data_IF_283804053598
#
_entry.id   IF_283804053598
#
_cell.length_a   1.000
_cell.length_b   1.000
_cell.length_c   1.000
_cell.angle_alpha   90.00
_cell.angle_beta   90.00
_cell.angle_gamma   90.00
#
_symmetry.space_group_name_H-M   'P 1'
#
loop_
_entity.id
_entity.type
_entity.pdbx_description
1 polymer ?
#
# COMPACT_ATOMS: atom_id res chain seq x y z
N UNK A 1 20.70 57.01 -21.36
CA UNK A 1 19.46 56.55 -20.94
C UNK A 1 20.26 55.10 -22.03
N UNK A 2 20.69 54.96 -23.15
CA UNK A 2 21.14 53.46 -23.57
C UNK A 2 21.51 52.38 -22.36
N UNK A 3 22.45 52.90 -21.48
CA UNK A 3 23.26 51.72 -20.52
C UNK A 3 22.29 51.47 -19.31
N UNK A 4 20.98 51.92 -18.87
CA UNK A 4 19.64 51.72 -18.28
C UNK A 4 18.90 50.79 -18.39
N UNK A 5 18.72 51.32 -19.77
CA UNK A 5 17.82 50.04 -20.82
C UNK A 5 18.48 48.75 -20.95
N UNK A 6 19.54 48.82 -21.32
CA UNK A 6 20.20 47.57 -21.49
C UNK A 6 20.33 46.53 -19.86
N UNK A 7 20.77 47.57 -19.01
CA UNK A 7 21.04 47.20 -17.32
C UNK A 7 19.32 46.06 -17.05
N UNK A 8 18.35 46.73 -17.53
CA UNK A 8 16.61 46.48 -17.26
C UNK A 8 16.61 45.36 -18.24
N UNK A 9 17.09 45.33 -19.15
CA UNK A 9 17.12 43.92 -20.59
C UNK A 9 17.54 42.68 -19.35
N UNK A 10 18.91 43.35 -19.22
CA UNK A 10 19.62 42.17 -18.70
C UNK A 10 19.31 41.68 -17.32
N UNK A 11 18.57 42.60 -16.47
CA UNK A 11 18.02 42.07 -15.03
C UNK A 11 16.69 41.37 -15.13
N UNK A 12 15.73 41.63 -16.24
CA UNK A 12 14.27 41.03 -16.46
C UNK A 12 14.84 39.44 -17.27
N UNK A 13 16.24 39.35 -18.06
CA UNK A 13 16.15 38.12 -18.89
C UNK A 13 16.72 37.23 -17.16
N UNK A 14 17.44 37.70 -16.67
CA UNK A 14 18.18 37.14 -14.94
C UNK A 14 16.57 36.51 -14.74
N UNK A 15 15.60 37.14 -14.26
CA UNK A 15 14.27 36.71 -13.23
C UNK A 15 13.77 35.82 -14.17
N UNK A 16 13.32 35.90 -15.35
CA UNK A 16 12.61 34.71 -16.53
C UNK A 16 13.60 33.59 -16.04
N UNK A 17 14.83 33.40 -16.25
CA UNK A 17 15.92 32.22 -16.07
C UNK A 17 15.97 31.58 -15.02
N UNK A 18 15.67 32.33 -13.38
CA UNK A 18 15.29 31.91 -12.69
C UNK A 18 14.09 31.17 -11.92
N UNK A 19 13.36 31.49 -12.76
CA UNK A 19 11.49 31.59 -12.89
C UNK A 19 11.60 30.15 -13.93
N UNK A 20 12.24 30.31 -14.87
CA UNK A 20 12.10 28.71 -15.64
C UNK A 20 12.70 27.33 -15.18
N UNK A 21 13.91 27.97 -14.48
CA UNK A 21 15.00 26.68 -13.56
C UNK A 21 13.91 26.09 -12.08
N UNK A 22 13.09 27.19 -11.57
CA UNK A 22 12.34 26.58 -10.80
C UNK A 22 11.20 25.78 -10.44
N UNK A 23 10.70 26.06 -12.15
CA UNK A 23 9.03 25.65 -12.49
C UNK A 23 9.72 24.24 -12.81
N UNK A 24 11.10 23.84 -13.76
CA UNK A 24 11.32 22.98 -13.90
C UNK A 24 11.53 21.78 -12.71
N UNK A 25 12.46 22.26 -12.32
CA UNK A 25 12.38 21.63 -10.25
C UNK A 25 11.75 21.73 -9.91
N UNK A 26 10.55 22.42 -9.60
CA UNK A 26 9.12 22.28 -9.11
C UNK A 26 8.58 20.82 -9.54
N UNK A 27 8.62 21.10 -10.98
CA UNK A 27 7.96 19.27 -11.74
C UNK A 27 8.52 18.49 -11.69
N UNK A 28 9.99 18.42 -11.51
CA UNK A 28 10.69 17.19 -11.02
C UNK A 28 10.48 16.51 -9.96
N UNK A 29 10.59 17.60 -9.33
CA UNK A 29 10.08 17.07 -7.41
C UNK A 29 8.79 16.22 -7.52
N UNK A 30 7.92 17.09 -7.87
CA UNK A 30 6.58 16.61 -7.95
C UNK A 30 6.13 15.27 -8.40
N UNK A 31 7.05 14.98 -9.36
CA UNK A 31 6.99 13.63 -10.41
C UNK A 31 7.79 12.65 -9.49
N UNK A 32 8.85 12.84 -8.85
CA UNK A 32 9.75 11.94 -8.01
C UNK A 32 8.83 11.41 -6.88
N UNK A 33 7.93 12.85 -6.47
CA UNK A 33 7.25 12.50 -5.00
C UNK A 33 6.06 11.56 -5.30
N UNK A 34 5.68 11.92 -6.50
CA UNK A 34 4.33 10.55 -6.72
C UNK A 34 5.02 9.29 -7.05
N UNK A 35 5.78 9.26 -7.94
CA UNK A 35 6.52 7.76 -7.70
C UNK A 35 7.01 6.62 -6.22
N UNK A 36 7.26 7.86 -5.51
CA UNK A 36 7.64 7.48 -4.13
C UNK A 36 6.60 7.32 -3.41
N UNK A 37 5.76 7.88 -3.69
CA UNK A 37 4.41 8.00 -3.18
C UNK A 37 3.91 6.13 -2.95
N UNK A 38 3.50 6.30 -4.50
CA UNK A 38 3.11 5.09 -5.01
C UNK A 38 3.83 3.76 -4.75
N UNK A 39 5.68 4.07 -4.31
CA UNK A 39 6.48 2.97 -3.90
C UNK A 39 5.94 2.44 -2.24
N UNK A 40 5.68 3.71 -1.71
CA UNK A 40 5.50 3.77 -0.34
C UNK A 40 4.47 3.16 -0.17
N UNK A 41 3.60 3.29 -0.63
CA UNK A 41 2.18 2.74 -0.59
C UNK A 41 2.04 1.05 -0.64
N UNK A 42 2.86 1.42 -2.15
CA UNK A 42 2.48 -0.34 -1.97
C UNK A 42 3.23 -0.85 -0.97
N UNK A 43 4.64 -0.65 -0.37
CA UNK A 43 5.19 -1.36 0.54
C UNK A 43 4.72 -1.40 1.72
N UNK A 44 3.36 0.10 1.88
CA UNK A 44 2.69 -0.52 3.42
C UNK A 44 1.59 -1.09 3.36
N UNK A 45 0.95 -1.83 1.84
CA UNK A 45 0.06 -2.65 1.69
C UNK A 45 0.43 -3.97 1.90
N UNK A 46 1.73 -4.01 1.68
CA UNK A 46 2.91 -5.69 1.27
C UNK A 46 2.93 -5.90 3.28
N UNK A 47 2.88 -4.58 3.90
CA UNK A 47 3.42 -4.93 5.16
C UNK A 47 1.96 -4.88 6.13
N UNK A 48 1.48 -4.57 5.70
CA UNK A 48 0.17 -4.79 6.16
C UNK A 48 -0.66 -6.16 5.75
N UNK A 49 -0.34 -6.71 4.47
CA UNK A 49 -0.67 -7.92 4.19
C UNK A 49 -0.42 -9.17 4.63
N UNK A 50 1.22 -8.72 5.19
CA UNK A 50 2.28 -9.56 5.47
C UNK A 50 1.91 -9.70 7.65
N UNK A 51 1.68 -9.14 7.79
CA UNK A 51 1.27 -8.80 9.20
C UNK A 51 -0.07 -9.68 9.44
N UNK A 52 -1.29 -9.45 8.70
CA UNK A 52 -2.12 -10.24 8.76
C UNK A 52 -1.87 -11.65 8.21
N UNK A 53 -0.88 -11.99 7.49
CA UNK A 53 -0.76 -13.28 6.86
C UNK A 53 -0.16 -13.92 7.91
N UNK A 54 0.84 -13.14 8.82
CA UNK A 54 1.37 -14.11 10.15
C UNK A 54 0.88 -14.29 10.86
N UNK A 55 0.01 -13.36 11.81
CA UNK A 55 -1.49 -12.85 12.79
C UNK A 55 -2.22 -14.48 12.16
N UNK A 56 -2.81 -14.34 11.22
CA UNK A 56 -3.52 -15.67 10.70
C UNK A 56 -2.52 -17.20 11.04
N UNK A 57 -1.44 -17.17 10.64
CA UNK A 57 -0.75 -18.48 10.38
C UNK A 57 -0.60 -18.51 11.75
N UNK A 58 -0.09 -17.67 12.80
CA UNK A 58 0.46 -17.58 14.07
C UNK A 58 -1.40 -18.64 15.14
N UNK A 59 -2.57 -17.53 14.73
CA UNK A 59 -3.36 -17.66 15.99
C UNK A 59 -4.36 -18.25 15.28
N UNK A 60 -4.32 -18.91 13.98
CA UNK A 60 -5.73 -19.47 12.95
C UNK A 60 -4.83 -21.14 13.14
N UNK A 61 -3.74 -21.07 12.20
CA UNK A 61 -3.18 -22.38 11.83
C UNK A 61 -2.41 -23.55 12.49
N UNK A 62 -1.69 -22.24 13.69
CA UNK A 62 -0.80 -22.85 14.53
C UNK A 62 -1.57 -23.12 16.02
N UNK A 63 -2.84 -23.03 15.85
CA UNK A 63 -3.65 -22.74 16.76
C UNK A 63 -4.09 -24.24 17.88
N UNK A 64 -3.20 -24.64 18.68
CA UNK A 64 -3.42 -25.87 19.58
C UNK A 64 -5.24 -26.20 19.80
N UNK A 65 -6.29 -25.57 19.51
CA UNK A 65 -7.35 -25.33 20.24
C UNK A 65 -7.96 -24.69 19.61
N UNK A 66 -9.25 -23.82 19.99
CA UNK A 66 -10.38 -22.97 19.51
C UNK A 66 -9.66 -20.88 19.46
N UNK A 67 -9.85 -20.55 18.20
CA UNK A 67 -9.36 -19.49 18.15
C UNK A 67 -9.98 -18.44 18.72
N UNK A 68 -9.57 -17.70 20.24
CA UNK A 68 -10.22 -17.16 21.08
C UNK A 68 -11.19 -16.06 20.41
N UNK A 69 -12.29 -15.33 20.42
CA UNK A 69 -12.93 -14.43 20.35
C UNK A 69 -12.35 -13.06 20.03
N UNK A 70 -11.24 -12.93 20.55
CA UNK A 70 -10.29 -11.44 20.86
C UNK A 70 -9.80 -11.95 19.54
N UNK A 71 -9.37 -12.87 19.65
CA UNK A 71 -8.10 -13.32 17.84
C UNK A 71 -8.68 -13.44 16.38
N UNK A 72 -10.42 -13.71 17.17
CA UNK A 72 -10.88 -13.33 15.78
C UNK A 72 -11.15 -12.10 15.21
N UNK A 73 -11.92 -11.21 16.33
CA UNK A 73 -11.88 -9.65 16.07
C UNK A 73 -11.12 -9.12 15.91
N UNK A 74 -9.67 -9.65 15.98
CA UNK A 74 -8.57 -8.72 15.81
C UNK A 74 -8.24 -9.30 14.31
N UNK A 75 -8.26 -10.41 13.58
CA UNK A 75 -8.39 -10.80 12.13
C UNK A 75 -9.05 -10.47 11.07
N UNK A 76 -10.87 -10.21 11.74
CA UNK A 76 -11.52 -9.27 10.83
C UNK A 76 -11.04 -8.38 10.56
N UNK A 77 -10.80 -7.26 11.65
CA UNK A 77 -10.43 -5.80 11.49
C UNK A 77 -9.22 -5.71 10.61
N UNK A 78 -8.05 -6.35 11.17
CA UNK A 78 -7.25 -6.43 9.83
C UNK A 78 -7.56 -6.72 8.61
N UNK A 79 -8.53 -7.85 8.10
CA UNK A 79 -8.29 -8.15 6.79
C UNK A 79 -9.30 -6.75 6.16
N UNK A 80 -10.59 -6.54 6.71
CA UNK A 80 -10.95 -5.16 6.42
C UNK A 80 -9.90 -3.43 6.29
N UNK A 81 -9.35 -3.29 7.45
CA UNK A 81 -8.18 -2.97 7.33
C UNK A 81 -7.11 -2.75 5.97
N UNK A 82 -7.11 -3.82 5.35
CA UNK A 82 -6.19 -4.17 4.07
C UNK A 82 -6.65 -3.53 2.79
N UNK A 83 -8.28 -3.04 2.73
CA UNK A 83 -9.08 -2.98 1.57
C UNK A 83 -8.69 -3.66 0.69
N UNK A 84 -8.87 -4.59 0.40
CA UNK A 84 -8.39 -5.53 -0.07
C UNK A 84 -9.40 -6.56 -0.83
N UNK A 85 -10.56 -6.46 -1.39
CA UNK A 85 -12.38 -6.82 -1.14
C UNK A 85 -12.01 -8.49 -1.93
N UNK A 86 -10.79 -9.33 -2.44
CA UNK A 86 -10.39 -10.37 -2.71
C UNK A 86 -9.96 -10.78 -1.55
N UNK A 87 -9.26 -10.74 -0.84
CA UNK A 87 -8.84 -10.92 0.41
C UNK A 87 -10.43 -11.33 1.62
N UNK A 88 -10.90 -10.22 1.06
CA UNK A 88 -12.25 -9.83 2.70
C UNK A 88 -12.88 -11.11 1.75
N UNK A 89 -13.04 -11.32 0.39
CA UNK A 89 -13.92 -12.42 0.40
C UNK A 89 -13.64 -13.53 0.19
N UNK A 90 -12.08 -13.99 0.37
CA UNK A 90 -11.55 -15.29 0.43
C UNK A 90 -11.51 -15.60 1.97
N UNK A 91 -11.29 -14.23 3.07
CA UNK A 91 -11.52 -14.90 4.04
C UNK A 91 -12.72 -15.06 4.52
N UNK A 92 -14.12 -14.24 4.38
CA UNK A 92 -15.27 -14.60 4.27
C UNK A 92 -16.38 -16.33 4.01
N UNK A 93 -15.16 -16.80 2.59
CA UNK A 93 -15.38 -17.87 2.18
C UNK A 93 -15.04 -19.13 3.36
N UNK A 94 -13.99 -18.49 3.85
CA UNK A 94 -12.95 -19.19 4.88
C UNK A 94 -13.38 -19.11 6.45
N UNK A 95 -14.21 -17.98 6.94
CA UNK A 95 -14.59 -18.31 8.12
C UNK A 95 -16.33 -18.78 7.60
N UNK A 96 -16.95 -18.61 6.89
CA UNK A 96 -18.13 -19.06 6.79
C UNK A 96 -18.68 -20.84 6.38
N UNK A 97 -17.15 -21.23 5.93
CA UNK A 97 -16.58 -22.87 5.86
C UNK A 97 -17.67 -23.53 6.81
N UNK A 98 -19.05 -24.75 6.02
CA UNK A 98 -19.68 -25.32 6.68
C UNK A 98 -19.22 -26.81 7.17
N UNK A 99 -18.08 -27.47 6.34
CA UNK A 99 -17.07 -28.40 6.73
C UNK A 99 -16.08 -28.15 6.92
N UNK A 100 -14.92 -29.17 7.54
CA UNK A 100 -14.12 -29.40 7.71
C UNK A 100 -13.15 -28.83 6.32
N UNK A 101 -12.87 -29.59 5.21
CA UNK A 101 -12.98 -29.96 3.96
C UNK A 101 -12.81 -28.40 3.14
N UNK A 102 -14.38 -27.98 2.76
CA UNK A 102 -14.52 -26.51 2.37
C UNK A 102 -14.09 -25.65 2.95
N UNK A 103 -13.40 -26.05 4.47
CA UNK A 103 -12.50 -24.91 5.07
C UNK A 103 -10.90 -25.00 4.72
N UNK A 104 -10.54 -26.36 5.02
CA UNK A 104 -9.22 -26.65 4.09
C UNK A 104 -9.06 -26.35 2.54
N UNK A 105 -10.27 -26.13 2.25
CA UNK A 105 -10.05 -25.97 0.71
C UNK A 105 -10.15 -24.27 0.58
N UNK A 106 -10.72 -23.33 0.83
CA UNK A 106 -11.01 -22.50 1.54
C UNK A 106 -9.60 -21.32 1.92
N UNK A 107 -9.17 -22.25 2.65
CA UNK A 107 -7.78 -21.59 3.46
C UNK A 107 -6.68 -21.62 2.82
N UNK A 108 -6.45 -22.81 1.79
CA UNK A 108 -5.56 -22.64 0.38
C UNK A 108 -5.44 -21.60 -0.07
N UNK A 109 -6.77 -21.64 -0.49
CA UNK A 109 -7.21 -20.27 -1.82
C UNK A 109 -6.57 -18.95 -0.88
N UNK A 110 -6.93 -18.53 0.59
CA UNK A 110 -6.77 -17.95 1.25
C UNK A 110 -5.15 -17.10 1.18
N UNK A 111 -4.43 -18.36 1.83
CA UNK A 111 -2.78 -18.42 1.89
C UNK A 111 -1.94 -17.98 0.28
N UNK A 112 -2.70 -18.70 -0.29
CA UNK A 112 -2.32 -18.62 -2.02
C UNK A 112 -2.01 -16.78 -2.28
N UNK A 113 -3.60 -16.46 -2.01
CA UNK A 113 -3.80 -15.35 -2.70
C UNK A 113 -3.38 -14.16 -1.68
N UNK A 114 -2.93 -14.52 -0.68
CA UNK A 114 -1.73 -13.66 0.72
C UNK A 114 -0.37 -13.48 0.41
N UNK A 115 0.14 -14.87 -0.47
CA UNK A 115 1.65 -15.09 -0.95
C UNK A 115 1.21 -14.53 -2.30
N UNK A 116 0.70 -14.61 -2.74
CA UNK A 116 0.69 -13.48 -3.91
C UNK A 116 0.45 -12.09 -4.17
N UNK A 117 -0.11 -11.58 -2.73
CA UNK A 117 -0.25 -10.31 -2.79
C UNK A 117 1.15 -9.77 -1.89
N UNK A 118 2.03 -10.36 -1.34
CA UNK A 118 3.18 -10.37 -0.54
C UNK A 118 4.51 -10.44 -1.53
N UNK A 119 4.21 -11.52 -2.50
CA UNK A 119 5.46 -11.18 -3.37
C UNK A 119 5.12 -10.30 -4.82
N UNK A 120 6.13 -9.91 -5.28
CA UNK A 120 6.08 -9.04 -6.67
C UNK A 120 5.52 -9.92 -7.83
#
# INVERSE_FOLDING_TARGET
MFRLRIFLIVLICLLVLTDAIAVNAYLSVKKQLSVSQALTQKNSLNSQVLNFTRLFIERVLQAKGEVSFENRLKLENMVRDLNDPAILQSWNNFVNSKSEQEAQENVKLLLDLLVRKITP
#
